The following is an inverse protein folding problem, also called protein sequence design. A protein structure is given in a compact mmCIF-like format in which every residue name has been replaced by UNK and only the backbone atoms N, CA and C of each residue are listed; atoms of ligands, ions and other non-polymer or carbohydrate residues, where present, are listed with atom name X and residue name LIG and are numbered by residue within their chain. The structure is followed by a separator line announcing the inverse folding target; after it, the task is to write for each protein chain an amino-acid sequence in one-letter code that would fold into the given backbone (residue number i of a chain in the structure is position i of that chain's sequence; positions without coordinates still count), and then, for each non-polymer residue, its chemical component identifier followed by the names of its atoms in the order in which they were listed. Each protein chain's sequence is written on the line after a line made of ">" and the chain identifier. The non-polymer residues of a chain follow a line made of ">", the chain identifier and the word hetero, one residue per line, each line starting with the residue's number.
data_IF_726050926678
#
_entry.id   IF_726050926678
#
_cell.length_a   1.000
_cell.length_b   1.000
_cell.length_c   1.000
_cell.angle_alpha   90.00
_cell.angle_beta   90.00
_cell.angle_gamma   90.00
#
_symmetry.space_group_name_H-M   'P 1'
#
loop_
_entity.id
_entity.type
_entity.pdbx_description
1 polymer ?
#
# COMPACT_ATOMS: atom_id res chain seq x y z
N UNK A 1 16.26 7.14 -15.81
CA UNK A 1 16.21 7.75 -13.95
C UNK A 1 14.29 6.93 -13.71
N UNK A 2 14.18 6.58 -12.75
CA UNK A 2 13.10 5.96 -12.30
C UNK A 2 12.02 6.90 -12.21
N UNK A 3 10.76 6.52 -12.94
CA UNK A 3 9.38 7.63 -12.97
C UNK A 3 8.68 7.12 -12.07
N UNK A 4 8.42 7.75 -10.77
CA UNK A 4 7.40 7.41 -10.09
C UNK A 4 5.75 7.79 -10.82
N UNK A 5 5.14 6.72 -10.86
CA UNK A 5 3.95 6.89 -11.47
C UNK A 5 2.31 6.18 -10.77
N UNK A 6 2.36 5.58 -9.24
CA UNK A 6 1.72 5.96 -8.55
C UNK A 6 2.34 6.61 -6.70
N UNK A 7 1.74 7.57 -6.21
CA UNK A 7 2.48 7.63 -5.14
C UNK A 7 1.12 7.54 -4.00
N UNK A 8 1.77 7.13 -3.03
CA UNK A 8 0.88 7.13 -1.96
C UNK A 8 1.13 7.70 -0.89
N UNK A 9 0.04 8.71 -0.31
CA UNK A 9 0.21 9.16 0.76
C UNK A 9 -0.12 8.57 2.15
N UNK A 10 0.91 8.37 2.82
CA UNK A 10 0.05 7.64 4.69
C UNK A 10 -0.41 8.75 4.98
N UNK A 11 -1.71 9.10 4.95
CA UNK A 11 -1.87 10.33 5.44
C UNK A 11 -1.78 10.56 6.99
N UNK A 12 -1.71 9.27 7.90
CA UNK A 12 -1.95 9.52 9.25
C UNK A 12 -1.61 7.35 9.52
N UNK A 13 -0.73 7.98 10.93
CA UNK A 13 -0.72 6.12 11.74
C UNK A 13 -1.64 6.24 12.25
N UNK A 14 -3.00 7.18 13.05
CA UNK A 14 -3.67 6.52 13.37
C UNK A 14 -5.19 6.12 13.01
N UNK A 15 -5.69 5.45 13.10
CA UNK A 15 -6.78 4.39 12.88
C UNK A 15 -8.06 4.16 13.90
N UNK A 16 -9.33 3.77 13.34
CA UNK A 16 -10.59 3.80 14.02
C UNK A 16 -10.15 2.11 14.98
N UNK A 17 -9.36 1.28 14.21
CA UNK A 17 -9.33 -0.56 14.15
C UNK A 17 -7.47 -0.40 14.32
N UNK A 18 -8.05 -2.01 14.94
CA UNK A 18 -6.27 -2.19 15.90
C UNK A 18 -5.88 -3.86 14.94
N UNK A 19 -6.41 -4.24 13.58
CA UNK A 19 -6.55 -5.38 13.05
C UNK A 19 -4.91 -5.82 13.42
N UNK A 20 -5.14 -7.37 13.76
CA UNK A 20 -3.82 -7.94 13.79
C UNK A 20 -2.95 -8.23 12.49
N UNK A 21 -3.72 -7.71 11.59
CA UNK A 21 -2.37 -8.07 10.14
C UNK A 21 -2.05 -6.46 9.88
N UNK A 22 -2.30 -5.88 10.40
CA UNK A 22 -2.33 -4.15 10.09
C UNK A 22 -0.46 -4.14 9.71
N UNK A 23 -0.21 -3.77 8.36
CA UNK A 23 1.72 -4.00 7.89
C UNK A 23 1.78 -2.59 8.43
N UNK A 24 1.10 -1.30 8.47
CA UNK A 24 1.64 -0.26 8.83
C UNK A 24 1.80 0.11 10.51
N UNK A 25 1.06 -1.31 11.47
CA UNK A 25 0.90 -0.63 12.82
C UNK A 25 0.02 0.68 13.33
N UNK A 26 -0.74 0.66 12.57
CA UNK A 26 -1.82 2.05 12.78
C UNK A 26 -2.51 1.44 14.25
N UNK A 27 -3.14 2.15 14.91
CA UNK A 27 -3.71 1.97 16.14
C UNK A 27 -4.86 3.35 16.60
N UNK A 28 -5.78 3.56 16.80
CA UNK A 28 -6.33 4.80 17.51
C UNK A 28 -5.11 5.92 18.80
N UNK A 29 -4.22 4.89 19.35
CA UNK A 29 -2.93 5.43 20.07
C UNK A 29 -2.11 6.30 19.74
N UNK A 30 -2.24 6.01 17.98
CA UNK A 30 -0.72 6.19 17.45
C UNK A 30 -1.19 7.82 17.01
N UNK A 31 0.26 8.43 16.78
CA UNK A 31 0.09 9.61 16.37
C UNK A 31 0.78 9.69 15.00
N UNK A 32 0.85 11.40 14.34
CA UNK A 32 1.34 11.38 13.45
C UNK A 32 -0.13 11.61 12.36
N UNK A 33 0.27 13.10 11.60
CA UNK A 33 -0.25 13.43 10.57
C UNK A 33 0.00 14.06 9.58
N UNK A 34 -0.32 13.81 8.30
CA UNK A 34 -0.17 14.99 7.34
C UNK A 34 -0.94 16.16 7.39
N UNK A 35 -0.55 17.34 7.08
CA UNK A 35 -1.38 18.31 6.74
C UNK A 35 -1.41 18.27 5.15
N UNK A 36 -2.60 19.17 4.63
CA UNK A 36 -3.02 19.48 3.15
C UNK A 36 -1.61 20.16 2.79
N UNK A 37 -0.88 21.33 3.15
CA UNK A 37 -0.31 21.98 3.05
C UNK A 37 1.04 20.68 2.22
N UNK A 38 1.33 20.18 3.02
CA UNK A 38 2.78 18.99 3.21
C UNK A 38 2.55 18.06 2.08
N UNK A 39 0.76 18.04 1.95
CA UNK A 39 0.36 16.96 0.78
C UNK A 39 0.76 17.80 -0.69
N UNK A 40 -0.04 19.24 -0.70
CA UNK A 40 -0.01 19.58 -1.31
C UNK A 40 1.66 20.27 -2.47
N UNK A 41 2.49 20.63 -1.58
CA UNK A 41 3.62 20.88 -1.81
C UNK A 41 3.96 19.79 -2.38
N UNK A 42 4.33 18.73 -1.64
CA UNK A 42 4.79 17.60 -1.87
C UNK A 42 4.49 16.70 -3.33
N UNK A 43 3.38 16.80 -3.82
CA UNK A 43 2.62 16.25 -4.94
C UNK A 43 2.75 17.69 -6.02
N UNK A 44 2.94 19.03 -6.11
CA UNK A 44 3.39 19.64 -7.09
C UNK A 44 5.12 19.19 -6.96
N UNK A 45 5.34 19.44 -6.30
CA UNK A 45 7.20 19.09 -6.70
C UNK A 45 7.60 17.92 -7.15
N UNK A 46 6.35 16.93 -6.96
CA UNK A 46 6.75 15.63 -7.72
C UNK A 46 5.93 15.82 -9.14
N UNK A 47 5.43 16.54 -9.58
CA UNK A 47 4.61 17.03 -10.72
C UNK A 47 5.87 17.69 -11.58
N UNK A 48 6.81 18.80 -10.73
CA UNK A 48 7.38 19.51 -11.72
C UNK A 48 8.99 18.59 -11.85
N UNK A 49 9.13 17.78 -10.99
CA UNK A 49 10.20 17.03 -11.17
C UNK A 49 10.10 15.06 -11.85
N UNK A 50 9.09 14.70 -11.99
CA UNK A 50 8.39 13.55 -12.55
C UNK A 50 7.25 13.13 -13.47
N UNK A 51 7.62 13.40 -15.02
CA UNK A 51 6.41 13.65 -15.84
C UNK A 51 5.58 12.72 -15.79
N UNK A 52 5.25 11.49 -15.06
CA UNK A 52 4.94 10.37 -15.26
C UNK A 52 3.81 10.01 -13.88
N UNK A 53 3.77 10.97 -13.24
CA UNK A 53 2.63 11.04 -11.87
C UNK A 53 1.30 10.62 -12.72
N UNK A 54 0.72 9.28 -12.04
CA UNK A 54 -1.13 9.59 -12.91
C UNK A 54 -1.73 8.75 -11.98
N UNK A 55 -1.42 8.64 -10.61
CA UNK A 55 -2.46 8.20 -9.51
C UNK A 55 -1.42 8.39 -8.45
N UNK A 56 -2.52 9.14 -7.37
CA UNK A 56 -2.33 9.18 -6.19
C UNK A 56 -3.32 8.57 -5.06
N UNK A 57 -2.51 7.90 -4.47
CA UNK A 57 -3.62 6.62 -2.99
C UNK A 57 -3.13 7.39 -1.75
N UNK A 58 -4.45 7.58 -1.68
CA UNK A 58 -4.82 8.32 0.25
C UNK A 58 -5.31 6.59 0.77
N UNK A 59 -3.88 6.48 1.95
CA UNK A 59 -4.10 5.11 2.77
C UNK A 59 -3.24 5.62 3.86
N UNK A 60 -2.91 4.73 4.54
CA UNK A 60 -2.40 4.99 6.14
C UNK A 60 -2.89 3.99 7.35
N UNK A 61 -3.13 4.49 8.12
CA UNK A 61 -4.03 4.23 9.11
C UNK A 61 -5.57 4.26 8.85
N UNK A 62 -6.57 5.58 9.08
CA UNK A 62 -7.62 5.55 8.10
C UNK A 62 -7.45 6.90 7.86
N UNK A 63 -7.53 7.19 6.73
CA UNK A 63 -7.45 8.53 6.11
C UNK A 63 -8.49 9.30 6.32
N UNK A 64 -9.38 8.83 6.67
CA UNK A 64 -11.15 9.90 6.32
C UNK A 64 -10.79 10.53 8.35
N UNK A 65 -9.65 9.80 8.72
CA UNK A 65 -9.56 10.93 9.69
C UNK A 65 -8.82 12.72 9.55
N UNK A 66 -8.35 12.55 8.53
CA UNK A 66 -7.87 13.87 7.98
C UNK A 66 -9.23 15.07 8.11
N UNK A 67 -10.60 14.15 7.79
CA UNK A 67 -11.47 15.04 7.79
C UNK A 67 -11.32 16.02 6.26
N UNK A 68 -11.61 17.39 6.62
CA UNK A 68 -11.13 18.97 5.14
C UNK A 68 -9.95 18.27 4.81
N UNK A 69 -9.19 18.03 5.32
CA UNK A 69 -7.35 17.94 4.29
C UNK A 69 -7.54 16.90 3.78
N UNK A 70 -8.38 15.65 3.79
CA UNK A 70 -8.23 14.83 3.07
C UNK A 70 -8.77 15.03 1.69
N UNK A 71 -10.34 15.89 1.54
CA UNK A 71 -11.09 16.41 0.63
C UNK A 71 -10.24 17.20 0.24
N UNK A 72 -9.53 18.28 0.81
CA UNK A 72 -8.89 19.04 -0.02
C UNK A 72 -7.80 18.48 -0.66
N UNK A 73 -7.22 18.03 -0.50
CA UNK A 73 -5.73 16.57 -1.49
C UNK A 73 -6.18 16.05 -2.31
N UNK A 74 -7.66 15.70 -2.04
CA UNK A 74 -8.02 14.68 -3.22
C UNK A 74 -8.51 15.82 -4.21
N UNK A 75 -9.25 17.29 -4.51
CA UNK A 75 -9.90 18.40 -5.33
C UNK A 75 -8.45 18.29 -5.98
N UNK A 76 -7.61 18.84 -4.60
CA UNK A 76 -6.26 19.36 -5.47
C UNK A 76 -5.77 18.60 -6.73
N UNK A 77 -5.19 16.94 -6.25
CA UNK A 77 -5.12 16.13 -7.06
C UNK A 77 -5.76 15.79 -8.62
N UNK A 78 -7.54 16.00 -7.94
CA UNK A 78 -8.27 15.91 -9.35
C UNK A 78 -8.18 17.07 -10.16
N UNK A 79 -7.63 18.13 -9.74
CA UNK A 79 -7.46 19.64 -10.28
C UNK A 79 -6.49 19.59 -11.15
N UNK A 80 -5.49 19.17 -10.71
CA UNK A 80 -4.00 18.59 -11.23
C UNK A 80 -4.34 17.70 -12.48
N UNK A 81 -5.38 16.51 -12.84
CA UNK A 81 -5.31 15.81 -13.56
C UNK A 81 -5.21 14.64 -13.52
N UNK A 82 -4.65 14.24 -11.86
CA UNK A 82 -4.58 12.86 -11.33
C UNK A 82 -5.51 12.24 -10.79
N UNK A 83 -5.29 10.53 -11.19
CA UNK A 83 -6.02 9.71 -10.66
C UNK A 83 -6.24 9.78 -9.19
N UNK A 84 -7.31 9.61 -8.71
CA UNK A 84 -7.08 9.43 -7.37
C UNK A 84 -7.71 8.12 -6.44
N UNK A 85 -7.15 7.95 -5.57
CA UNK A 85 -8.03 6.21 -4.70
C UNK A 85 -7.64 6.72 -3.42
N UNK A 86 -8.99 5.89 -3.06
CA UNK A 86 -8.98 6.18 -1.59
C UNK A 86 -9.11 4.93 -1.02
N UNK A 87 -8.19 4.46 0.11
CA UNK A 87 -8.14 3.29 0.80
C UNK A 87 -8.86 3.19 2.21
N UNK A 88 -9.73 2.84 2.69
CA UNK A 88 -10.70 2.92 3.97
C UNK A 88 -11.00 1.89 4.31
N UNK A 89 -11.39 1.64 5.99
CA UNK A 89 -12.37 0.66 6.18
C UNK A 89 -13.36 0.85 6.79
N UNK A 90 -14.01 1.80 6.02
CA UNK A 90 -15.35 2.28 5.91
C UNK A 90 -15.93 2.42 7.55
N UNK A 91 -15.13 2.65 8.72
CA UNK A 91 -15.59 3.08 9.96
C UNK A 91 -16.48 4.01 10.41
N UNK A 92 -16.98 5.31 8.97
CA UNK A 92 -17.68 6.37 9.42
C UNK A 92 -19.13 5.74 8.37
N UNK A 93 -19.06 4.53 8.18
CA UNK A 93 -20.52 4.45 7.40
C UNK A 93 -21.17 3.73 8.80
N UNK A 94 -21.64 4.03 9.66
CA UNK A 94 -22.50 3.53 10.32
C UNK A 94 -23.46 3.46 9.79
N UNK A 95 -24.08 4.41 9.89
CA UNK A 95 -25.61 4.26 8.94
C UNK A 95 -25.70 4.96 7.69
N UNK A 96 -26.63 4.65 6.53
CA UNK A 96 -27.12 4.76 5.62
C UNK A 96 -26.62 5.76 5.12
N UNK A 97 -27.24 6.67 5.50
CA UNK A 97 -27.25 8.63 5.51
C UNK A 97 -26.15 8.88 6.08
N UNK A 98 -24.90 8.53 6.72
CA UNK A 98 -23.36 8.94 6.94
C UNK A 98 -22.91 8.74 5.72
N UNK A 99 -23.42 7.39 5.35
CA UNK A 99 -22.49 6.53 4.15
C UNK A 99 -22.47 7.68 2.83
N UNK A 100 -24.12 7.52 2.42
CA UNK A 100 -24.41 8.83 1.63
C UNK A 100 -23.73 10.14 1.50
N UNK A 101 -23.87 10.74 2.62
CA UNK A 101 -23.07 12.03 2.38
C UNK A 101 -21.32 11.86 2.28
N UNK A 102 -20.85 10.90 3.04
CA UNK A 102 -19.51 10.87 3.10
C UNK A 102 -18.91 10.68 1.86
N UNK A 103 -19.67 9.51 0.74
CA UNK A 103 -19.74 9.07 -0.74
C UNK A 103 -19.68 10.30 -1.51
N UNK A 104 -20.69 11.06 -1.34
CA UNK A 104 -21.05 12.31 -2.19
C UNK A 104 -20.27 13.58 -2.07
N UNK A 105 -19.54 13.55 -0.50
CA UNK A 105 -18.38 14.16 -0.47
C UNK A 105 -16.46 13.95 -1.37
N UNK A 106 -16.86 12.72 -0.84
CA UNK A 106 -15.93 11.91 -1.98
C UNK A 106 -15.97 12.39 -3.32
N UNK A 107 -16.87 12.11 -3.63
CA UNK A 107 -17.11 12.38 -5.15
C UNK A 107 -17.35 13.56 -5.39
N UNK A 108 -17.72 14.54 -4.78
CA UNK A 108 -17.60 16.13 -5.44
C UNK A 108 -16.15 16.52 -4.81
N UNK A 109 -15.61 16.15 -4.33
CA UNK A 109 -14.30 16.43 -4.18
C UNK A 109 -12.95 15.80 -5.78
N UNK A 110 -13.59 14.98 -6.26
CA UNK A 110 -12.86 14.21 -7.96
C UNK A 110 -12.35 12.95 -7.42
N UNK A 111 -12.73 12.39 -6.07
CA UNK A 111 -12.25 10.73 -6.10
C UNK A 111 -12.91 9.97 -7.16
N UNK A 112 -11.93 9.45 -7.40
CA UNK A 112 -11.42 8.65 -8.82
C UNK A 112 -12.13 7.25 -8.47
N UNK A 113 -11.53 6.52 -7.49
CA UNK A 113 -11.34 5.27 -7.22
C UNK A 113 -11.48 5.14 -5.73
N UNK A 114 -12.40 4.26 -4.53
CA UNK A 114 -12.23 3.91 -3.15
C UNK A 114 -12.27 2.35 -3.31
N UNK A 115 -11.28 2.04 -1.90
CA UNK A 115 -11.44 0.75 -1.48
C UNK A 115 -11.38 0.13 -0.46
N UNK A 116 -12.27 -0.25 0.01
CA UNK A 116 -13.14 -0.61 1.09
C UNK A 116 -12.04 -2.42 1.72
N UNK A 117 -11.42 -2.47 2.50
CA UNK A 117 -10.75 -3.37 3.22
C UNK A 117 -11.80 -3.70 4.34
N UNK A 118 -11.97 -5.33 4.29
CA UNK A 118 -12.98 -5.85 4.34
C UNK A 118 -12.19 -7.28 4.80
N UNK A 119 -12.16 -7.78 6.20
CA UNK A 119 -11.72 -8.94 6.24
C UNK A 119 -11.81 -9.50 7.70
N UNK A 120 -11.20 -11.13 8.32
CA UNK A 120 -11.46 -11.23 9.52
C UNK A 120 -10.95 -10.61 10.35
N UNK A 121 -9.84 -9.92 10.27
CA UNK A 121 -8.76 -8.92 10.82
C UNK A 121 -9.11 -7.16 11.31
N UNK A 122 -10.20 -6.72 10.82
CA UNK A 122 -11.14 -5.38 10.43
C UNK A 122 -12.46 -5.75 11.21
N UNK A 123 -13.31 -6.95 11.12
CA UNK A 123 -14.24 -7.25 11.87
C UNK A 123 -14.60 -7.01 13.30
N UNK A 124 -13.41 -7.50 14.14
CA UNK A 124 -13.32 -6.94 15.97
C UNK A 124 -13.61 -5.53 16.16
N UNK A 125 -13.40 -4.45 14.93
CA UNK A 125 -13.26 -3.18 15.34
C UNK A 125 -14.45 -2.39 14.04
N UNK A 126 -14.33 -3.00 13.09
CA UNK A 126 -15.84 -2.34 12.31
C UNK A 126 -16.36 -3.48 11.57
N UNK A 127 -17.70 -2.87 12.26
CA UNK A 127 -19.19 -3.98 11.90
C UNK A 127 -19.28 -4.37 10.08
N UNK A 128 -19.54 -5.54 9.84
CA UNK A 128 -19.98 -5.52 8.31
C UNK A 128 -21.13 -4.61 7.27
N UNK A 129 -21.83 -4.19 8.85
CA UNK A 129 -22.71 -3.04 8.19
C UNK A 129 -22.19 -1.78 7.41
N UNK A 130 -20.97 -1.56 7.82
CA UNK A 130 -20.63 0.01 7.70
C UNK A 130 -19.84 -0.25 5.97
N UNK A 131 -19.59 -1.42 5.68
CA UNK A 131 -19.21 -2.00 4.29
C UNK A 131 -20.54 -1.97 3.24
N UNK A 132 -21.30 -2.28 4.22
CA UNK A 132 -22.54 -2.81 2.95
C UNK A 132 -23.15 -1.13 2.92
N UNK A 133 -23.26 -0.50 3.84
CA UNK A 133 -23.91 1.13 3.82
C UNK A 133 -22.59 2.05 2.64
N UNK A 134 -21.83 1.53 3.24
CA UNK A 134 -20.25 2.30 2.31
C UNK A 134 -21.07 1.85 0.83
N UNK A 135 -20.65 0.57 0.53
CA UNK A 135 -21.05 -0.54 -0.83
C UNK A 135 -22.28 0.73 -1.60
N UNK A 136 -23.38 0.53 -0.65
CA UNK A 136 -24.39 0.68 -1.25
C UNK A 136 -24.22 2.65 -1.65
N UNK A 137 -24.30 3.39 -0.80
CA UNK A 137 -23.79 4.47 -1.28
C UNK A 137 -22.63 5.15 -2.24
N UNK A 138 -21.99 3.72 -2.78
CA UNK A 138 -21.34 4.44 -3.77
C UNK A 138 -21.44 3.90 -5.19
N UNK A 139 -22.69 2.87 -4.97
CA UNK A 139 -23.37 3.05 -6.26
C UNK A 139 -24.04 4.05 -6.86
N UNK A 140 -24.09 4.01 -8.30
CA UNK A 140 -24.36 5.29 -9.53
C UNK A 140 -23.73 6.33 -9.41
N UNK A 141 -22.56 6.54 -8.35
CA UNK A 141 -22.01 7.93 -8.01
C UNK A 141 -20.57 8.37 -9.56
N UNK A 142 -20.73 7.44 -9.99
CA UNK A 142 -19.55 7.91 -11.64
C UNK A 142 -18.46 7.23 -11.09
N UNK A 143 -18.17 6.76 -9.95
CA UNK A 143 -16.78 6.41 -9.52
C UNK A 143 -16.01 5.71 -11.05
N UNK A 144 -14.90 5.81 -11.31
CA UNK A 144 -14.04 4.59 -12.34
C UNK A 144 -14.16 3.15 -11.56
N UNK A 145 -13.36 3.18 -10.52
CA UNK A 145 -13.74 2.03 -9.74
C UNK A 145 -14.22 1.92 -8.21
N UNK A 146 -15.02 0.88 -7.80
CA UNK A 146 -15.33 0.49 -6.27
C UNK A 146 -14.96 -0.83 -6.37
N UNK A 147 -14.39 -1.20 -5.08
CA UNK A 147 -13.40 -2.04 -4.75
C UNK A 147 -13.36 -2.61 -3.15
N UNK A 148 -14.27 -3.87 -3.31
CA UNK A 148 -13.86 -4.75 -1.86
C UNK A 148 -12.20 -5.12 -1.51
N UNK A 149 -11.61 -4.48 -0.60
CA UNK A 149 -10.09 -5.43 -0.64
C UNK A 149 -9.81 -6.37 0.59
N UNK A 150 -9.81 -7.67 0.06
CA UNK A 150 -10.18 -8.79 1.21
C UNK A 150 -8.73 -9.12 1.22
N UNK A 151 -7.94 -9.20 2.31
CA UNK A 151 -7.24 -10.10 2.88
C UNK A 151 -7.31 -11.42 3.89
N UNK A 152 -6.82 -12.53 3.20
CA UNK A 152 -7.17 -14.14 3.49
C UNK A 152 -5.78 -14.88 3.74
N UNK A 153 -6.30 -15.44 4.22
CA UNK A 153 -5.46 -16.60 4.45
C UNK A 153 -6.02 -18.72 4.88
N UNK A 154 -5.75 -19.34 5.04
CA UNK A 154 -6.28 -20.66 4.89
C UNK A 154 -7.56 -20.88 5.81
N UNK A 155 -7.96 -20.38 6.82
CA UNK A 155 -8.59 -20.05 8.02
C UNK A 155 -9.60 -18.60 7.75
N UNK A 156 -9.51 -18.29 6.65
CA UNK A 156 -11.01 -16.81 6.54
C UNK A 156 -11.67 -17.15 6.39
N UNK A 157 -12.89 -16.94 7.50
CA UNK A 157 -13.97 -17.20 7.23
C UNK A 157 -14.88 -15.64 6.30
N UNK A 158 -13.69 -14.21 6.06
CA UNK A 158 -14.43 -13.40 5.26
C UNK A 158 -13.86 -13.56 3.79
N UNK A 159 -14.68 -14.70 2.90
CA UNK A 159 -14.38 -15.18 1.97
C UNK A 159 -15.00 -14.43 0.74
N UNK A 160 -14.43 -13.81 -0.61
CA UNK A 160 -15.29 -13.63 -1.74
C UNK A 160 -16.73 -13.84 -1.70
N UNK A 161 -17.21 -15.31 -1.63
CA UNK A 161 -18.24 -15.65 -1.39
C UNK A 161 -19.32 -15.42 -0.49
N UNK A 162 -18.71 -15.15 0.89
CA UNK A 162 -19.32 -14.20 2.14
C UNK A 162 -19.32 -13.04 1.49
N UNK A 163 -18.34 -12.33 0.82
CA UNK A 163 -19.03 -11.21 0.58
C UNK A 163 -20.00 -10.70 -0.18
N UNK A 164 -20.07 -11.20 -1.41
CA UNK A 164 -20.99 -11.70 -2.37
C UNK A 164 -22.63 -11.58 -1.77
N UNK A 165 -22.56 -12.89 -0.87
CA UNK A 165 -24.28 -13.24 -0.06
C UNK A 165 -23.84 -11.70 0.59
N UNK A 166 -23.28 -11.20 1.34
CA UNK A 166 -23.90 -10.59 2.09
C UNK A 166 -24.12 -8.86 1.15
N UNK A 167 -23.51 -8.69 -0.02
CA UNK A 167 -23.57 -7.58 -0.69
C UNK A 167 -25.03 -8.10 -1.80
N UNK A 168 -25.34 -9.02 -1.29
CA UNK A 168 -25.85 -9.48 -2.58
C UNK A 168 -26.19 -9.47 -4.22
N UNK A 169 -24.59 -9.56 -4.80
CA UNK A 169 -23.90 -9.23 -5.35
C UNK A 169 -23.07 -10.07 -6.05
N UNK A 170 -23.17 -10.06 -7.49
CA UNK A 170 -21.80 -11.34 -8.36
C UNK A 170 -20.96 -10.93 -8.48
N UNK A 171 -19.98 -10.27 -7.68
CA UNK A 171 -18.90 -9.10 -7.76
C UNK A 171 -17.67 -9.96 -8.54
N UNK A 172 -17.06 -10.11 -9.99
CA UNK A 172 -15.97 -10.10 -10.11
C UNK A 172 -14.46 -10.37 -9.02
N UNK A 173 -14.00 -11.50 -9.32
CA UNK A 173 -12.79 -11.08 -8.33
C UNK A 173 -11.43 -10.86 -8.67
N UNK A 174 -10.74 -10.31 -8.61
CA UNK A 174 -9.38 -9.61 -8.75
C UNK A 174 -8.42 -10.48 -7.51
N UNK A 175 -7.58 -11.47 -8.43
CA UNK A 175 -6.14 -12.03 -7.67
C UNK A 175 -4.86 -11.20 -7.66
N UNK A 176 -4.39 -10.82 -6.61
CA UNK A 176 -3.17 -10.24 -6.00
C UNK A 176 -2.29 -11.36 -5.71
N UNK A 177 -1.04 -11.31 -6.28
CA UNK A 177 0.26 -11.94 -5.86
C UNK A 177 0.39 -13.39 -6.71
N UNK A 178 -0.51 -14.02 -7.49
CA UNK A 178 -0.46 -15.42 -8.00
C UNK A 178 -0.46 -15.83 -9.48
N UNK A 179 -0.33 -14.68 -10.19
CA UNK A 179 -0.48 -14.85 -11.90
C UNK A 179 -1.53 -15.18 -12.34
N UNK A 180 -2.54 -15.59 -10.93
CA UNK A 180 -4.20 -15.56 -11.61
C UNK A 180 -4.48 -15.11 -12.55
N UNK A 181 -5.36 -15.22 -13.47
CA UNK A 181 -5.26 -13.98 -14.48
C UNK A 181 -6.28 -13.03 -13.99
N UNK A 182 -6.21 -12.25 -14.40
CA UNK A 182 -6.77 -10.96 -13.62
C UNK A 182 -8.07 -10.83 -15.25
N UNK A 183 -9.28 -11.36 -14.41
CA UNK A 183 -10.82 -11.11 -15.16
C UNK A 183 -10.59 -9.80 -15.43
N UNK A 184 -11.17 -9.38 -16.60
CA UNK A 184 -11.69 -8.22 -17.39
C UNK A 184 -12.56 -7.25 -16.40
N UNK A 185 -12.36 -6.58 -15.85
CA UNK A 185 -13.62 -6.23 -15.12
C UNK A 185 -14.36 -5.21 -15.92
N UNK A 186 -15.80 -5.71 -16.58
CA UNK A 186 -16.08 -5.07 -17.42
C UNK A 186 -16.53 -3.49 -16.75
N UNK A 187 -17.07 -2.75 -17.00
CA UNK A 187 -17.74 -1.15 -16.48
C UNK A 187 -19.35 -1.46 -16.32
N UNK A 188 -19.96 -1.44 -15.39
CA UNK A 188 -21.27 -1.59 -15.06
C UNK A 188 -22.24 -0.72 -15.66
N UNK A 189 -23.36 -0.67 -15.99
CA UNK A 189 -24.30 0.41 -16.78
C UNK A 189 -24.15 1.83 -16.53
N UNK A 190 -23.55 2.01 -15.66
CA UNK A 190 -23.17 3.57 -14.86
C UNK A 190 -21.95 3.99 -15.37
N UNK A 191 -21.04 3.15 -15.78
CA UNK A 191 -19.94 3.36 -16.24
C UNK A 191 -18.60 2.81 -14.90
N UNK A 192 -19.18 2.48 -14.06
CA UNK A 192 -18.51 1.73 -12.75
C UNK A 192 -17.72 0.81 -12.99
N UNK A 193 -16.50 0.31 -12.51
CA UNK A 193 -16.01 -0.93 -12.51
C UNK A 193 -16.62 -1.63 -11.04
N UNK A 194 -17.39 -2.55 -10.10
CA UNK A 194 -17.48 -3.27 -9.23
C UNK A 194 -16.67 -4.52 -9.23
N UNK A 195 -16.01 -4.44 -7.93
CA UNK A 195 -14.85 -6.26 -7.89
C UNK A 195 -14.16 -6.21 -6.83
N UNK A 196 -14.34 -7.82 -6.76
CA UNK A 196 -13.26 -7.74 -5.17
C UNK A 196 -11.65 -7.80 -5.91
N UNK A 197 -10.96 -7.40 -4.92
CA UNK A 197 -9.13 -7.69 -4.80
C UNK A 197 -8.91 -8.46 -3.87
N UNK A 198 -8.39 -9.67 -4.22
CA UNK A 198 -8.26 -10.34 -2.36
C UNK A 198 -6.62 -10.55 -2.96
N UNK A 199 -5.74 -10.18 -1.71
CA UNK A 199 -4.47 -10.25 -1.15
C UNK A 199 -4.29 -11.35 -0.66
N UNK A 200 -3.20 -12.44 -0.15
CA UNK A 200 -2.85 -13.17 0.83
C UNK A 200 -2.61 -12.82 2.06
N UNK A 201 -2.46 -12.83 3.42
CA UNK A 201 -2.06 -12.22 4.03
C UNK A 201 -0.68 -12.73 4.39
N UNK A 202 -0.05 -11.23 4.43
CA UNK A 202 1.49 -11.07 4.74
C UNK A 202 2.07 -10.30 6.17
N UNK A 203 3.39 -11.22 6.58
CA UNK A 203 4.11 -11.09 8.18
C UNK A 203 4.71 -9.52 8.27
N UNK A 204 4.15 -8.44 7.70
CA UNK A 204 4.28 -7.56 7.86
C UNK A 204 3.76 -6.44 8.74
N UNK A 205 4.68 -5.35 9.73
CA UNK A 205 4.16 -5.00 10.69
C UNK A 205 3.83 -5.96 11.85
N UNK A 206 2.47 -5.34 12.23
CA UNK A 206 2.17 -5.94 13.34
C UNK A 206 1.22 -7.57 12.71
N UNK A 207 1.50 -7.69 11.02
CA UNK A 207 1.20 -8.81 10.40
C UNK A 207 2.13 -9.96 10.67
N UNK A 208 3.56 -9.47 11.16
CA UNK A 208 4.55 -10.24 11.36
C UNK A 208 4.40 -11.21 12.57
N UNK A 209 3.53 -11.43 13.33
CA UNK A 209 3.27 -11.86 15.05
C UNK A 209 2.00 -13.29 13.61
N UNK A 210 1.84 -13.29 12.79
CA UNK A 210 0.85 -14.20 12.65
C UNK A 210 1.62 -15.89 12.32
N UNK A 211 0.93 -16.92 12.78
CA UNK A 211 0.57 -17.59 12.79
C UNK A 211 1.29 -18.63 11.04
N UNK A 212 2.12 -19.33 11.18
CA UNK A 212 2.23 -20.29 9.88
C UNK A 212 0.98 -20.83 9.40
N UNK A 213 0.01 -21.43 10.48
CA UNK A 213 -1.51 -22.07 10.31
C UNK A 213 -2.36 -20.90 9.37
N UNK A 214 -1.82 -19.56 9.65
CA UNK A 214 -2.47 -18.22 8.84
C UNK A 214 -2.11 -17.45 7.42
N UNK A 215 -1.25 -18.46 7.42
CA UNK A 215 -0.26 -17.54 5.79
C UNK A 215 -0.46 -19.23 4.82
N UNK A 216 -0.63 -18.63 3.74
CA UNK A 216 -0.49 -19.22 2.45
C UNK A 216 0.99 -19.12 1.71
N UNK A 217 1.89 -19.33 2.03
CA UNK A 217 2.83 -19.31 1.73
C UNK A 217 3.33 -19.45 0.10
N UNK A 218 4.06 -18.28 -0.54
CA UNK A 218 4.21 -18.93 -1.87
C UNK A 218 5.30 -19.63 -2.62
N UNK A 219 5.09 -20.14 -3.37
CA UNK A 219 6.36 -20.99 -4.30
C UNK A 219 7.51 -20.09 -4.57
N UNK A 220 8.71 -20.91 -4.25
CA UNK A 220 10.44 -19.90 -4.45
C UNK A 220 10.12 -18.71 -5.56
N UNK A 221 9.58 -19.74 -6.39
CA UNK A 221 9.68 -19.12 -8.29
C UNK A 221 8.59 -17.81 -7.68
N UNK A 222 7.50 -17.54 -7.10
CA UNK A 222 6.89 -16.47 -7.00
C UNK A 222 7.67 -15.15 -5.89
N UNK A 223 8.65 -15.25 -5.24
CA UNK A 223 9.31 -14.83 -4.35
C UNK A 223 10.56 -14.43 -4.93
N UNK A 224 10.86 -15.22 -6.05
CA UNK A 224 12.26 -14.84 -6.95
C UNK A 224 11.70 -13.90 -8.61
N UNK A 225 10.96 -12.69 -8.33
CA UNK A 225 10.62 -12.11 -9.13
C UNK A 225 11.55 -10.76 -8.58
N UNK A 226 11.67 -10.09 -9.80
CA UNK A 226 11.80 -8.26 -9.54
C UNK A 226 10.76 -7.66 -8.83
N UNK A 227 11.24 -6.49 -8.01
CA UNK A 227 10.08 -5.79 -7.78
C UNK A 227 9.68 -4.24 -8.44
N UNK A 228 8.85 -4.31 -9.66
CA UNK A 228 8.69 -3.17 -10.19
C UNK A 228 8.05 -2.00 -9.30
N UNK A 229 7.63 -2.19 -7.85
CA UNK A 229 6.88 -0.72 -7.67
C UNK A 229 7.81 0.03 -6.65
N UNK A 230 9.33 -0.41 -6.66
CA UNK A 230 10.38 -0.10 -5.61
C UNK A 230 10.56 1.26 -6.38
N UNK A 231 10.38 2.77 -6.02
CA UNK A 231 10.45 4.38 -6.16
C UNK A 231 9.33 4.49 -7.39
N UNK A 232 8.64 3.30 -7.72
CA UNK A 232 8.15 3.15 -9.41
C UNK A 232 5.98 4.11 -8.20
N UNK A 233 6.29 3.21 -7.03
CA UNK A 233 4.95 3.28 -6.64
C UNK A 233 5.61 3.87 -4.96
N UNK A 234 6.68 5.16 -4.82
CA UNK A 234 6.91 5.54 -4.16
C UNK A 234 5.75 6.16 -2.97
N UNK A 235 5.93 6.49 -1.58
CA UNK A 235 4.78 7.07 -0.88
C UNK A 235 5.43 8.02 -0.09
N UNK A 236 4.54 8.77 0.33
CA UNK A 236 5.13 9.96 1.46
C UNK A 236 4.35 9.61 2.97
N UNK A 237 5.32 9.33 3.91
CA UNK A 237 5.34 8.57 4.93
C UNK A 237 4.23 10.05 6.37
N UNK A 238 3.46 9.32 7.08
CA UNK A 238 2.99 10.18 7.81
C UNK A 238 3.86 11.31 8.80
N UNK A 239 5.04 10.55 8.83
CA UNK A 239 6.07 11.30 9.31
C UNK A 239 6.35 12.80 7.86
N UNK A 240 6.27 12.38 6.97
CA UNK A 240 6.57 13.73 6.07
C UNK A 240 7.78 13.49 5.14
N UNK A 241 8.31 11.56 5.61
CA UNK A 241 9.31 11.31 4.77
C UNK A 241 9.10 10.48 3.16
N UNK A 242 9.52 10.72 2.12
CA UNK A 242 9.38 10.67 1.26
C UNK A 242 10.56 8.61 0.96
N UNK A 243 9.22 7.85 0.77
CA UNK A 243 10.04 6.68 1.01
C UNK A 243 9.97 5.59 -0.45
N UNK A 244 10.53 4.71 -0.56
CA UNK A 244 10.44 3.46 -1.83
C UNK A 244 9.31 2.97 -2.44
N UNK A 245 8.54 2.44 -1.13
CA UNK A 245 7.39 1.90 -1.58
C UNK A 245 6.45 2.07 -0.56
N UNK A 246 4.66 1.81 -0.06
CA UNK A 246 4.01 1.78 1.21
C UNK A 246 3.68 1.23 2.04
N UNK A 247 5.01 0.28 1.68
CA UNK A 247 5.04 -0.76 2.62
C UNK A 247 5.71 -0.26 4.18
N UNK A 248 5.50 -0.91 5.05
CA UNK A 248 6.22 -0.49 6.61
C UNK A 248 7.70 -0.98 6.31
N UNK A 249 8.24 -1.74 5.75
CA UNK A 249 9.92 -2.26 5.36
C UNK A 249 10.17 -0.92 4.45
N UNK A 250 9.69 0.46 4.34
CA UNK A 250 10.14 1.22 3.64
C UNK A 250 10.56 2.20 4.99
N UNK A 251 10.27 2.44 5.91
CA UNK A 251 10.51 3.57 6.64
C UNK A 251 11.37 3.05 7.87
N UNK A 252 12.16 4.29 7.69
CA UNK A 252 13.07 4.31 9.21
C UNK A 252 14.36 3.91 8.97
N UNK A 253 14.20 3.21 7.45
CA UNK A 253 15.91 2.46 7.31
C UNK A 253 16.55 3.17 6.21
N UNK A 254 18.02 3.43 6.22
CA UNK A 254 18.29 4.31 5.34
C UNK A 254 18.66 3.76 3.86
N UNK A 255 18.06 2.60 3.46
CA UNK A 255 18.03 2.13 1.70
C UNK A 255 17.20 2.46 1.26
N UNK A 256 15.77 2.26 2.17
CA UNK A 256 14.16 3.10 1.36
C UNK A 256 13.48 4.10 1.79
N UNK A 257 14.20 4.44 2.90
CA UNK A 257 13.71 6.07 3.38
C UNK A 257 14.80 7.15 2.75
N UNK A 258 14.28 7.80 2.06
CA UNK A 258 15.25 8.88 1.35
C UNK A 258 15.15 10.16 2.36
N UNK A 259 14.35 10.54 3.04
CA UNK A 259 14.50 11.56 4.23
C UNK A 259 13.16 12.91 4.17
N UNK A 260 13.32 13.47 4.71
CA UNK A 260 12.10 14.59 4.94
C UNK A 260 11.72 15.29 4.06
N UNK A 261 11.05 15.33 3.22
CA UNK A 261 10.52 16.34 1.80
C UNK A 261 10.48 17.85 2.62
N UNK A 262 10.30 18.46 4.20
CA UNK A 262 10.35 19.45 4.51
C UNK A 262 11.95 19.80 4.95
N UNK A 263 12.75 19.07 5.01
CA UNK A 263 14.31 19.51 4.74
C UNK A 263 15.30 19.30 3.37
N UNK A 264 14.55 18.54 2.59
CA UNK A 264 15.19 18.58 1.31
C UNK A 264 14.00 18.42 0.62
N UNK A 265 14.61 19.35 -0.69
CA UNK A 265 13.55 18.87 -1.88
C UNK A 265 12.93 17.58 -2.58
N UNK A 266 12.29 17.65 -3.12
CA UNK A 266 11.61 15.66 -3.82
C UNK A 266 12.64 15.41 -4.89
N UNK A 267 13.21 16.38 -5.55
CA UNK A 267 14.05 16.18 -6.43
C UNK A 267 15.18 15.35 -6.31
N UNK A 268 15.88 16.30 -4.93
CA UNK A 268 16.83 15.93 -4.67
C UNK A 268 17.02 14.19 -3.87
N UNK A 269 15.46 13.66 -3.55
CA UNK A 269 15.68 12.56 -2.38
C UNK A 269 14.85 11.52 -3.80
N UNK A 270 14.42 11.92 -4.58
CA UNK A 270 14.42 11.26 -6.05
C UNK A 270 15.77 10.71 -6.88
N UNK A 271 16.81 11.83 -7.11
CA UNK A 271 17.92 11.57 -7.46
C UNK A 271 18.75 10.41 -6.25
N UNK A 272 18.78 10.92 -5.11
CA UNK A 272 19.38 9.79 -4.10
C UNK A 272 18.36 7.99 -4.31
N UNK A 273 16.88 8.11 -4.55
CA UNK A 273 16.40 6.90 -5.20
C UNK A 273 17.21 6.28 -6.29
N UNK A 274 17.37 7.18 -7.04
CA UNK A 274 17.59 6.56 -8.54
C UNK A 274 19.34 6.00 -8.32
N UNK A 275 20.06 6.27 -7.54
CA UNK A 275 21.74 6.24 -7.37
C UNK A 275 21.32 5.02 -6.27
N UNK A 276 20.87 4.80 -5.22
CA UNK A 276 20.93 3.81 -4.38
C UNK A 276 20.80 2.05 -5.45
N UNK A 277 22.18 1.88 -5.00
CA UNK A 277 22.33 0.38 -5.32
C UNK A 277 21.40 -0.90 -4.93
N UNK A 278 21.01 -0.92 -3.95
CA UNK A 278 19.59 -1.62 -3.20
C UNK A 278 18.54 -0.89 -4.10
N UNK A 279 18.28 -0.05 -4.63
CA UNK A 279 17.01 -0.01 -5.43
C UNK A 279 17.20 -0.39 -6.81
N UNK A 280 18.31 -0.64 -7.42
CA UNK A 280 18.80 -1.16 -8.79
C UNK A 280 18.74 -2.66 -8.52
N UNK A 281 19.16 -3.22 -7.57
CA UNK A 281 19.42 -4.44 -7.25
C UNK A 281 17.69 -4.83 -7.64
N UNK A 282 16.88 -4.33 -6.41
CA UNK A 282 15.40 -5.09 -5.66
C UNK A 282 14.67 -4.80 -7.78
N UNK A 283 14.73 -3.72 -7.86
CA UNK A 283 14.11 -3.27 -8.80
C UNK A 283 14.60 -4.43 -10.26
N UNK A 284 15.74 -4.64 -10.55
CA UNK A 284 16.18 -5.85 -11.62
C UNK A 284 16.10 -6.90 -11.33
N UNK A 285 16.66 -7.44 -9.90
CA UNK A 285 16.92 -9.08 -9.44
C UNK A 285 15.88 -9.53 -8.39
N UNK A 286 15.15 -8.47 -7.84
CA UNK A 286 14.61 -8.59 -7.16
C UNK A 286 14.48 -8.70 -5.10
N UNK A 287 14.58 -8.54 -4.25
CA UNK A 287 14.61 -8.74 -2.79
C UNK A 287 15.09 -9.94 -2.40
N UNK A 288 14.48 -11.38 -3.38
CA UNK A 288 15.07 -13.07 -2.89
C UNK A 288 16.69 -12.60 -3.58
N UNK A 289 16.51 -12.43 -4.69
CA UNK A 289 18.01 -12.08 -5.31
C UNK A 289 19.10 -11.55 -4.20
N UNK A 290 18.59 -10.65 -3.43
CA UNK A 290 19.64 -9.61 -2.66
C UNK A 290 19.54 -10.57 -1.58
N UNK A 291 18.44 -11.10 -0.71
CA UNK A 291 18.67 -11.97 0.39
C UNK A 291 20.02 -12.96 -0.15
N UNK A 292 19.95 -13.34 -1.25
CA UNK A 292 21.02 -14.74 -1.37
C UNK A 292 22.29 -13.96 -1.55
N UNK A 293 22.14 -12.98 -2.18
CA UNK A 293 23.18 -12.51 -2.30
C UNK A 293 23.97 -11.94 -1.01
N UNK A 294 23.58 -11.55 0.10
CA UNK A 294 23.76 -11.34 1.01
C UNK A 294 23.96 -12.41 2.06
N UNK A 295 23.12 -13.40 2.05
CA UNK A 295 23.31 -15.03 2.57
C UNK A 295 25.06 -15.38 1.78
N UNK A 296 25.58 -15.54 0.59
CA UNK A 296 26.96 -15.86 -0.28
C UNK A 296 27.72 -15.20 1.05
N UNK A 297 27.80 -13.89 1.86
CA UNK A 297 28.58 -13.40 2.07
C UNK A 297 28.69 -13.45 4.02
N UNK A 298 27.11 -14.22 4.12
CA UNK A 298 27.11 -13.91 5.82
C UNK A 298 27.55 -15.20 7.20
N UNK A 299 28.61 -16.27 5.81
CA UNK A 299 28.86 -17.23 6.33
C UNK A 299 28.20 -18.55 7.14
N UNK A 300 28.14 -18.95 8.01
CA UNK A 300 27.43 -19.64 8.91
C UNK A 300 26.32 -18.43 9.92
N UNK A 301 26.62 -17.56 9.77
CA UNK A 301 25.13 -17.06 10.33
C UNK A 301 24.32 -17.31 10.03
N UNK A 302 23.18 -17.25 10.83
CA UNK A 302 21.47 -17.45 10.22
C UNK A 302 20.95 -15.92 10.76
N UNK A 303 20.73 -15.44 9.42
CA UNK A 303 20.47 -14.06 9.79
C UNK A 303 19.40 -13.57 9.08
N UNK A 304 18.72 -14.80 7.91
CA UNK A 304 17.26 -14.79 8.08
C UNK A 304 16.55 -15.72 7.77
N UNK A 305 15.12 -15.40 7.91
CA UNK A 305 13.99 -16.69 8.05
C UNK A 305 14.49 -17.85 6.85
N UNK A 306 13.87 -19.21 7.16
CA UNK A 306 13.66 -20.32 6.16
C UNK A 306 12.18 -20.03 4.94
N UNK A 307 11.36 -19.50 5.52
CA UNK A 307 9.96 -18.84 5.07
C UNK A 307 9.91 -17.74 4.83
N UNK A 308 9.10 -17.47 3.89
CA UNK A 308 8.60 -15.74 3.99
C UNK A 308 7.04 -15.58 2.77
N UNK A 309 6.06 -14.91 3.45
CA UNK A 309 4.53 -15.19 3.14
C UNK A 309 4.74 -13.84 1.79
N UNK A 310 5.96 -13.13 1.38
CA UNK A 310 6.06 -12.19 0.29
C UNK A 310 7.20 -11.52 0.32
N UNK A 311 7.26 -10.98 -1.19
CA UNK A 311 8.83 -10.31 -0.99
C UNK A 311 8.71 -8.93 -0.74
N UNK A 312 8.18 -9.12 0.05
CA UNK A 312 7.85 -7.67 0.84
C UNK A 312 8.42 -8.00 2.29
N UNK A 313 8.04 -8.94 3.02
CA UNK A 313 8.85 -9.82 4.03
C UNK A 313 10.01 -10.08 4.62
N UNK A 314 10.42 -10.52 2.69
CA UNK A 314 12.23 -10.30 2.34
C UNK A 314 12.88 -8.98 2.99
N UNK A 315 12.06 -8.04 2.22
CA UNK A 315 12.70 -7.18 1.80
C UNK A 315 12.66 -6.39 3.47
N UNK A 316 11.87 -6.26 4.07
CA UNK A 316 11.69 -6.29 5.82
C UNK A 316 12.98 -6.62 6.37
N UNK A 317 13.05 -7.77 5.91
CA UNK A 317 14.09 -8.82 6.35
C UNK A 317 15.54 -8.37 6.57
N UNK A 318 15.82 -7.17 5.34
CA UNK A 318 16.97 -7.30 4.76
C UNK A 318 17.30 -5.87 5.29
N UNK A 319 16.45 -4.59 5.03
CA UNK A 319 16.62 -3.52 5.19
C UNK A 319 16.49 -3.01 6.94
N UNK A 320 15.97 -4.04 7.65
CA UNK A 320 16.18 -4.33 9.13
C UNK A 320 16.89 -4.60 9.76
N UNK A 321 17.26 -5.57 9.11
CA UNK A 321 18.45 -6.72 9.68
C UNK A 321 19.73 -5.42 10.16
N UNK A 322 20.58 -5.15 10.66
CA UNK A 322 21.47 -4.47 10.97
C UNK A 322 23.11 -5.36 10.08
N UNK A 323 23.16 -6.31 10.56
CA UNK A 323 24.01 -7.32 9.53
C UNK A 323 24.01 -7.43 8.49
N UNK A 324 22.78 -7.96 7.76
CA UNK A 324 22.24 -7.81 6.37
C UNK A 324 22.64 -6.43 5.51
N UNK A 325 22.28 -5.60 6.47
CA UNK A 325 22.89 -4.18 6.03
C UNK A 325 24.01 -3.64 5.70
N UNK A 326 25.19 -4.07 7.00
CA UNK A 326 26.56 -4.27 6.48
C UNK A 326 27.01 -4.66 5.29
N UNK A 327 26.77 -5.84 5.30
CA UNK A 327 27.20 -6.71 4.00
C UNK A 327 26.28 -6.30 2.56
N UNK A 328 25.19 -6.12 2.83
CA UNK A 328 24.95 -5.25 1.55
C UNK A 328 25.78 -3.81 1.31
N UNK A 329 25.81 -2.87 2.49
CA UNK A 329 26.69 -1.50 2.04
C UNK A 329 28.21 -2.19 1.47
N UNK A 330 28.54 -3.29 2.11
CA UNK A 330 30.24 -3.74 1.80
C UNK A 330 30.37 -4.41 0.28
N UNK A 331 29.48 -4.86 0.00
CA UNK A 331 30.09 -5.72 -0.96
C UNK A 331 28.83 -5.51 -2.32
N UNK A 332 27.63 -4.80 -2.31
CA UNK A 332 26.99 -4.33 -3.10
C UNK A 332 27.91 -3.42 -4.46
N UNK A 333 29.10 -2.87 -3.88
CA UNK A 333 29.39 -1.93 -4.87
C UNK A 333 30.41 -2.85 -6.21
N UNK A 334 30.22 -4.11 -5.27
CA UNK A 334 31.16 -5.53 -6.54
C UNK A 334 30.11 -5.46 -7.40
N UNK A 335 29.04 -5.69 -7.45
CA UNK A 335 28.33 -5.77 -8.61
C UNK A 335 27.72 -4.76 -9.41
N UNK A 336 27.84 -3.48 -8.95
CA UNK A 336 27.87 -2.56 -9.59
C UNK A 336 27.72 -1.77 -10.85
N UNK A 337 28.57 -2.99 -11.81
CA UNK A 337 29.11 -2.96 -12.85
C UNK A 337 27.94 -3.46 -14.18
N UNK A 338 27.05 -4.46 -13.43
CA UNK A 338 25.69 -4.86 -14.07
C UNK A 338 24.90 -4.72 -13.53
N UNK A 339 24.58 -3.66 -12.86
CA UNK A 339 23.27 -3.07 -12.54
C UNK A 339 23.34 -1.75 -13.44
#
# INVERSE_FOLDING_TARGET
>A
MIEVSQFTILTTNQCTATCGHCSMNSSPQRTGKLSFEVISETIESLIENNNRLDTVIFAGGEPTLLRSDLLDAIAFCADKGLNTRLVTNASWAITEKLAERMVTSFREAGLAEINYSVDDFHQPDIDFSCIVNAWRASKNKGFDSVVIANCYGPKSHITSDFIRTQLAEDLPAFWDGDGGQNATVMPSEDGTRYLLSNSRLQRLGRGSDLPDGAIIFPEEKVLNLPCPWAVRSAALSAGGHLVACCGTEAHGNEFLDFGDVREFGVGDLLEKANESLVIKVIRKYGPYFLMNFIKSYAGDEKIFKDRYSSVCEICEGIVHNPRAREIAKEYLPEISPIL
#
